data_IF_627736870922
#
_entry.id   IF_627736870922
#
_cell.length_a   1.000
_cell.length_b   1.000
_cell.length_c   1.000
_cell.angle_alpha   90.00
_cell.angle_beta   90.00
_cell.angle_gamma   90.00
#
_symmetry.space_group_name_H-M   'P 1'
#
loop_
_entity.id
_entity.type
_entity.pdbx_description
1 polymer ?
#
# COMPACT_ATOMS: atom_id res chain seq x y z
N UNK A 1 -25.02 3.38 -5.79
CA UNK A 1 -24.14 3.71 -7.00
C UNK A 1 -23.04 2.79 -7.37
N UNK A 2 -22.61 2.87 -6.32
CA UNK A 2 -21.65 1.57 -6.26
C UNK A 2 -21.23 -0.14 -5.94
N UNK A 3 -22.65 -0.16 -5.72
CA UNK A 3 -23.04 -1.46 -4.31
C UNK A 3 -22.19 -2.59 -4.55
N UNK A 4 -22.83 -3.75 -5.48
CA UNK A 4 -21.95 -4.45 -5.40
C UNK A 4 -20.05 -4.11 -5.62
N UNK A 5 -20.04 -3.02 -6.91
CA UNK A 5 -18.64 -3.24 -7.03
C UNK A 5 -17.62 -2.69 -5.42
N UNK A 6 -18.42 -1.85 -4.85
CA UNK A 6 -17.47 -1.46 -3.20
C UNK A 6 -17.84 -2.62 -2.40
N UNK A 7 -18.18 -3.77 -2.16
CA UNK A 7 -18.24 -5.22 -1.84
C UNK A 7 -16.98 -5.82 -2.46
N UNK A 8 -17.13 -5.77 -3.59
CA UNK A 8 -15.96 -6.44 -4.08
C UNK A 8 -14.85 -5.93 -3.56
N UNK A 9 -14.35 -4.89 -3.77
CA UNK A 9 -13.58 -3.64 -3.16
C UNK A 9 -13.04 -3.85 -1.70
N UNK A 10 -14.35 -3.77 -0.66
CA UNK A 10 -13.88 -4.21 0.54
C UNK A 10 -13.56 -5.44 0.68
N UNK A 11 -14.21 -6.60 0.16
CA UNK A 11 -14.05 -8.18 0.15
C UNK A 11 -12.06 -7.94 -0.03
N UNK A 12 -11.73 -8.03 -1.30
CA UNK A 12 -10.55 -7.78 -1.84
C UNK A 12 -9.24 -7.02 -0.89
N UNK A 13 -9.82 -5.84 0.06
CA UNK A 13 -8.82 -5.82 0.71
C UNK A 13 -8.73 -6.09 2.40
N UNK A 14 -10.12 -6.49 2.67
CA UNK A 14 -10.49 -7.55 3.42
C UNK A 14 -9.34 -9.04 3.22
N UNK A 15 -9.34 -9.21 2.50
CA UNK A 15 -7.87 -10.51 2.01
C UNK A 15 -6.92 -10.19 2.03
N UNK A 16 -6.23 -8.88 1.32
CA UNK A 16 -5.35 -8.60 2.09
C UNK A 16 -4.77 -8.23 3.07
N UNK A 17 -6.00 -7.78 4.07
CA UNK A 17 -5.35 -7.34 5.36
C UNK A 17 -5.08 -8.55 6.15
N UNK A 18 -6.36 -9.58 5.89
CA UNK A 18 -5.81 -10.89 6.39
C UNK A 18 -4.46 -11.86 6.84
N UNK A 19 -4.07 -11.09 5.96
CA UNK A 19 -2.39 -11.89 5.58
C UNK A 19 -1.18 -10.96 6.58
N UNK A 20 -1.95 -10.21 7.08
CA UNK A 20 -0.43 -9.73 8.47
C UNK A 20 -1.13 -8.47 8.99
N UNK A 21 -1.84 -8.61 10.03
CA UNK A 21 -2.19 -7.36 11.13
C UNK A 21 -1.93 -7.23 12.36
N UNK A 22 -1.19 -8.77 12.77
CA UNK A 22 -0.69 -9.18 14.40
C UNK A 22 0.06 -8.35 15.01
N UNK A 23 1.13 -7.05 14.09
CA UNK A 23 2.27 -6.15 14.82
C UNK A 23 1.35 -5.82 15.93
N UNK A 24 1.73 -5.55 16.91
CA UNK A 24 1.26 -4.44 18.02
C UNK A 24 1.91 -3.13 17.94
N UNK A 25 1.34 -1.93 17.62
CA UNK A 25 1.83 -0.92 18.01
C UNK A 25 3.21 -0.73 18.62
N UNK A 26 4.09 -0.09 18.71
CA UNK A 26 4.94 0.11 19.63
C UNK A 26 4.38 1.22 20.65
N UNK A 27 4.50 0.84 21.97
CA UNK A 27 4.02 1.65 23.17
C UNK A 27 4.02 2.86 23.13
N UNK A 28 5.23 3.60 22.43
CA UNK A 28 5.94 4.55 22.84
C UNK A 28 5.55 5.49 21.62
N UNK A 29 4.61 4.84 20.37
CA UNK A 29 3.79 5.97 19.41
C UNK A 29 2.53 5.29 19.44
N UNK A 30 2.17 4.73 20.51
CA UNK A 30 0.43 4.18 20.35
C UNK A 30 -0.04 5.24 20.48
N UNK A 31 -0.05 6.03 21.32
CA UNK A 31 -0.38 7.44 21.66
C UNK A 31 -0.87 7.96 20.19
N UNK A 32 -0.06 8.34 19.59
CA UNK A 32 -0.40 8.60 17.69
C UNK A 32 -1.63 8.70 17.23
N UNK A 33 -2.35 7.42 16.68
CA UNK A 33 -3.16 6.57 16.32
C UNK A 33 -4.08 6.80 16.83
N UNK A 34 -4.39 6.75 18.38
CA UNK A 34 -5.44 7.09 19.34
C UNK A 34 -5.95 8.83 19.61
N UNK A 35 -4.76 9.63 19.35
CA UNK A 35 -4.94 10.82 19.99
C UNK A 35 -5.52 11.58 18.51
N UNK A 36 -5.41 11.11 17.34
CA UNK A 36 -5.71 11.35 16.00
C UNK A 36 -7.36 10.63 16.15
N UNK A 37 -7.85 9.63 16.31
CA UNK A 37 -8.71 8.81 16.08
C UNK A 37 -9.55 9.45 17.61
N UNK A 38 -9.11 9.98 18.67
CA UNK A 38 -9.76 11.22 19.61
C UNK A 38 -10.22 12.18 18.62
N UNK A 39 -9.55 13.02 18.20
CA UNK A 39 -9.90 14.28 17.22
C UNK A 39 -10.85 14.05 16.18
N UNK A 40 -10.66 12.85 15.83
CA UNK A 40 -11.87 13.02 14.15
C UNK A 40 -13.12 12.47 15.43
N UNK A 41 -13.12 12.15 16.26
CA UNK A 41 -14.59 11.46 16.75
C UNK A 41 -15.12 13.08 17.56
N UNK A 42 -13.92 13.51 18.44
CA UNK A 42 -14.44 14.79 19.04
C UNK A 42 -15.31 16.11 17.93
N UNK A 43 -14.66 15.82 16.53
CA UNK A 43 -15.02 16.32 15.32
C UNK A 43 -16.44 15.57 15.14
N UNK A 44 -16.68 14.80 14.88
CA UNK A 44 -18.10 13.58 14.63
C UNK A 44 -18.96 14.27 15.43
N UNK A 45 -18.65 14.28 16.71
CA UNK A 45 -19.36 14.46 17.62
C UNK A 45 -20.27 16.09 18.23
N UNK A 46 -19.27 17.31 17.53
CA UNK A 46 -19.68 18.46 17.80
C UNK A 46 -20.19 18.69 16.69
N UNK A 47 -20.12 18.08 15.11
CA UNK A 47 -20.55 18.48 13.78
C UNK A 47 -21.24 17.43 13.41
N UNK A 48 -22.18 16.60 13.91
CA UNK A 48 -23.11 15.56 13.64
C UNK A 48 -24.20 16.31 13.13
N UNK A 49 -24.71 17.25 13.32
CA UNK A 49 -25.49 18.17 12.27
C UNK A 49 -24.96 18.63 10.76
N UNK A 50 -23.69 18.73 10.79
CA UNK A 50 -23.37 19.59 9.35
C UNK A 50 -21.65 18.95 9.04
N UNK A 51 -22.38 17.45 8.72
CA UNK A 51 -21.36 16.42 8.25
C UNK A 51 -21.60 17.08 6.38
N UNK A 52 -20.09 17.10 5.91
CA UNK A 52 -20.34 17.04 4.40
C UNK A 52 -21.40 16.47 3.40
N UNK A 53 -21.77 17.27 2.65
CA UNK A 53 -23.48 16.56 2.27
C UNK A 53 -23.13 15.46 1.36
N UNK A 54 -22.93 14.74 1.27
CA UNK A 54 -21.94 13.18 0.64
C UNK A 54 -22.96 12.38 1.75
N UNK A 55 -22.53 12.49 3.34
CA UNK A 55 -22.97 11.85 4.26
C UNK A 55 -24.70 11.73 3.85
N UNK A 56 -25.06 12.88 3.99
CA UNK A 56 -27.05 13.02 3.66
C UNK A 56 -26.90 12.01 2.56
N UNK A 57 -26.15 13.03 0.80
CA UNK A 57 -26.53 12.25 -0.30
C UNK A 57 -26.71 10.70 -0.10
N UNK A 58 -25.49 10.11 0.94
CA UNK A 58 -25.35 8.38 1.00
C UNK A 58 -26.72 7.48 1.57
N UNK A 59 -27.19 8.75 2.67
CA UNK A 59 -27.65 8.55 3.99
C UNK A 59 -27.33 7.66 4.80
N UNK A 60 -25.46 8.42 5.10
CA UNK A 60 -24.77 7.25 5.90
C UNK A 60 -24.42 8.36 7.23
N UNK A 61 -23.89 7.63 8.05
CA UNK A 61 -23.73 7.87 9.47
C UNK A 61 -22.36 7.69 9.61
N UNK A 62 -20.89 8.59 9.63
CA UNK A 62 -19.76 7.92 10.47
C UNK A 62 -19.51 6.92 11.23
N UNK A 63 -19.28 6.37 11.36
CA UNK A 63 -18.83 5.16 12.84
C UNK A 63 -17.14 6.38 13.71
N UNK A 64 -17.66 5.95 15.03
CA UNK A 64 -16.46 6.53 15.36
C UNK A 64 -15.10 5.59 15.05
N UNK A 65 -14.32 6.73 14.94
CA UNK A 65 -13.01 6.07 14.45
C UNK A 65 -11.84 5.29 15.38
N UNK A 66 -11.41 4.62 14.96
CA UNK A 66 -10.34 3.85 16.07
C UNK A 66 -9.08 3.79 15.97
N UNK A 67 -7.94 3.57 17.07
CA UNK A 67 -6.56 3.89 16.32
C UNK A 67 -6.26 2.78 15.07
N UNK A 68 -7.08 1.40 15.12
CA UNK A 68 -6.55 0.38 13.98
C UNK A 68 -6.95 1.16 12.80
N UNK A 69 -7.89 2.62 12.21
CA UNK A 69 -8.66 2.47 11.30
C UNK A 69 -7.55 3.46 10.49
N UNK A 70 -6.28 4.14 10.84
CA UNK A 70 -5.67 4.39 10.37
C UNK A 70 -4.76 3.68 9.11
N UNK A 71 -4.60 2.79 10.38
CA UNK A 71 -3.53 1.22 9.47
C UNK A 71 -4.27 0.77 8.07
N UNK A 72 -5.93 0.68 8.26
CA UNK A 72 -6.68 0.39 6.91
C UNK A 72 -6.32 1.58 6.02
N UNK A 73 -6.11 2.68 6.44
CA UNK A 73 -6.07 3.63 5.46
C UNK A 73 -4.65 3.10 5.11
N UNK A 74 -3.38 3.05 5.37
CA UNK A 74 -1.86 2.84 4.91
C UNK A 74 -2.25 1.94 4.12
N UNK A 75 -2.68 0.63 4.32
CA UNK A 75 -2.99 -0.26 3.40
C UNK A 75 -3.62 -0.53 1.99
N UNK A 76 -4.24 0.73 2.50
CA UNK A 76 -5.01 1.67 0.59
C UNK A 76 -3.88 1.92 0.30
N UNK A 77 -2.97 2.96 0.81
CA UNK A 77 -2.11 3.94 0.16
C UNK A 77 -0.68 3.24 -0.46
N UNK A 78 -0.60 2.05 0.43
CA UNK A 78 0.60 1.24 0.16
C UNK A 78 0.21 0.38 -0.95
N UNK A 79 -0.76 0.01 -0.65
CA UNK A 79 -1.46 -1.22 -1.88
C UNK A 79 -1.00 -0.26 -2.93
N UNK A 80 -1.79 1.14 -3.49
CA UNK A 80 -2.30 1.85 -4.51
C UNK A 80 -0.79 1.72 -5.29
N UNK A 81 0.43 2.16 -4.41
CA UNK A 81 1.92 2.34 -4.36
C UNK A 81 2.67 1.14 -4.65
N UNK A 82 2.17 -0.21 -4.79
CA UNK A 82 2.56 -0.82 -4.91
C UNK A 82 2.63 -1.76 -6.26
N UNK A 83 2.99 -1.45 -7.49
CA UNK A 83 3.36 -1.53 -8.34
C UNK A 83 3.67 -2.62 -9.28
N UNK A 84 4.44 -3.48 -9.00
CA UNK A 84 5.53 -4.65 -9.83
C UNK A 84 3.95 -5.45 -9.45
N UNK A 85 3.03 -6.12 -8.70
CA UNK A 85 2.22 -7.27 -9.12
C UNK A 85 1.21 -6.89 -10.67
N UNK A 86 1.20 -5.92 -11.03
CA UNK A 86 0.32 -5.26 -12.32
C UNK A 86 1.17 -5.77 -13.46
N UNK A 87 2.61 -5.76 -13.29
CA UNK A 87 3.46 -6.46 -14.44
C UNK A 87 3.40 -7.78 -14.87
N UNK A 88 3.95 -8.84 -13.09
CA UNK A 88 3.58 -10.15 -13.13
C UNK A 88 2.57 -10.34 -14.23
N UNK A 89 1.00 -10.28 -13.69
CA UNK A 89 0.09 -10.51 -14.29
C UNK A 89 -0.22 -9.85 -15.67
N UNK A 90 0.06 -9.00 -15.97
CA UNK A 90 -0.18 -8.44 -17.22
C UNK A 90 1.28 -8.98 -18.23
N UNK A 91 1.88 -9.22 -17.83
CA UNK A 91 3.67 -10.43 -18.77
C UNK A 91 2.81 -11.53 -18.74
N UNK A 92 2.30 -12.82 -17.77
CA UNK A 92 1.44 -13.82 -17.50
C UNK A 92 0.86 -13.57 -19.03
N UNK A 93 -0.24 -12.56 -18.88
CA UNK A 93 -1.47 -12.72 -19.92
C UNK A 93 -0.96 -12.44 -21.30
N UNK A 94 0.62 -11.51 -21.50
CA UNK A 94 1.11 -11.43 -23.20
C UNK A 94 1.75 -12.54 -23.89
N UNK A 95 2.46 -13.07 -22.32
CA UNK A 95 3.03 -14.84 -22.86
C UNK A 95 2.01 -15.68 -23.02
N UNK A 96 0.85 -15.73 -22.63
CA UNK A 96 -0.14 -16.59 -23.17
C UNK A 96 -0.54 -16.34 -24.67
N UNK A 97 -0.98 -15.17 -24.75
CA UNK A 97 -1.56 -14.45 -25.94
C UNK A 97 -0.50 -14.39 -26.75
N UNK A 98 0.33 -14.84 -27.30
CA UNK A 98 1.76 -13.70 -27.81
C UNK A 98 2.61 -15.26 -28.12
N UNK A 99 2.96 -15.63 -27.27
CA UNK A 99 4.02 -16.75 -27.15
C UNK A 99 5.28 -16.58 -26.34
N UNK A 100 6.41 -17.01 -26.29
CA UNK A 100 7.55 -16.95 -25.86
C UNK A 100 8.39 -15.73 -26.67
N UNK A 101 8.78 -16.05 -27.89
CA UNK A 101 9.10 -15.20 -28.59
C UNK A 101 8.47 -13.42 -28.75
N UNK A 102 7.73 -13.51 -29.01
CA UNK A 102 6.92 -11.74 -28.61
C UNK A 102 6.72 -11.35 -27.84
N UNK A 103 6.67 -12.10 -26.61
CA UNK A 103 6.83 -11.77 -25.26
C UNK A 103 7.91 -11.09 -25.08
N UNK A 104 9.53 -11.81 -25.24
CA UNK A 104 10.40 -11.05 -25.59
C UNK A 104 10.46 -10.03 -26.03
N UNK A 105 10.40 -9.90 -27.16
CA UNK A 105 9.99 -8.09 -27.96
C UNK A 105 9.52 -7.20 -27.04
N UNK A 106 8.45 -8.13 -26.40
CA UNK A 106 7.46 -6.58 -25.63
C UNK A 106 8.30 -6.15 -24.68
N UNK A 107 9.16 -7.15 -23.87
CA UNK A 107 9.41 -6.90 -22.86
C UNK A 107 11.56 -6.74 -22.99
N UNK A 108 12.06 -6.04 -23.86
CA UNK A 108 13.46 -6.16 -24.46
C UNK A 108 14.64 -5.67 -23.38
N UNK A 109 14.11 -5.52 -22.00
CA UNK A 109 14.61 -4.11 -21.18
C UNK A 109 15.50 -5.17 -19.71
N UNK A 110 15.50 -6.34 -20.15
CA UNK A 110 16.25 -7.49 -19.45
C UNK A 110 17.50 -7.85 -19.97
N UNK A 111 18.81 -7.59 -19.52
CA UNK A 111 19.84 -8.40 -20.19
C UNK A 111 19.61 -9.85 -20.28
N UNK A 112 20.28 -10.18 -21.44
CA UNK A 112 20.19 -11.72 -21.99
C UNK A 112 20.28 -12.96 -20.76
N UNK A 113 21.13 -12.45 -19.52
CA UNK A 113 21.49 -12.60 -18.50
C UNK A 113 20.73 -12.86 -17.53
N UNK A 114 19.62 -12.18 -17.61
CA UNK A 114 19.25 -11.60 -16.26
C UNK A 114 17.94 -12.87 -15.86
N UNK A 115 17.99 -13.18 -14.74
CA UNK A 115 16.83 -14.01 -14.06
C UNK A 115 15.36 -13.57 -14.24
N UNK A 116 14.98 -14.92 -15.04
CA UNK A 116 13.05 -14.75 -15.48
C UNK A 116 12.15 -14.70 -14.10
N UNK A 117 11.42 -13.86 -14.27
CA UNK A 117 10.15 -14.60 -13.00
C UNK A 117 9.56 -15.48 -13.67
N UNK A 118 9.04 -15.66 -14.70
CA UNK A 118 7.63 -16.69 -15.36
C UNK A 118 8.46 -17.90 -16.31
N UNK A 119 8.24 -18.70 -15.29
CA UNK A 119 8.51 -20.35 -15.51
C UNK A 119 7.71 -20.64 -17.03
N UNK A 120 8.14 -21.59 -17.68
CA UNK A 120 7.14 -22.09 -18.34
C UNK A 120 5.74 -23.17 -18.07
N UNK A 121 5.54 -23.20 -16.13
CA UNK A 121 4.46 -23.60 -15.70
C UNK A 121 3.46 -22.69 -15.87
N UNK A 122 3.56 -20.89 -16.01
CA UNK A 122 3.10 -19.89 -15.97
C UNK A 122 1.86 -19.76 -16.58
N UNK A 123 1.50 -20.71 -18.05
CA UNK A 123 0.56 -20.58 -18.91
C UNK A 123 -1.01 -20.86 -17.60
N UNK A 124 -0.72 -21.23 -16.81
CA UNK A 124 -2.09 -21.16 -16.03
C UNK A 124 -2.86 -20.23 -15.13
N UNK A 125 -1.62 -19.09 -14.53
CA UNK A 125 -1.64 -17.85 -14.43
C UNK A 125 -2.69 -17.38 -14.92
N UNK A 126 -2.57 -17.05 -16.58
CA UNK A 126 -3.45 -16.20 -17.23
C UNK A 126 -4.71 -16.06 -16.99
N UNK A 127 -5.44 -17.55 -16.69
CA UNK A 127 -7.01 -17.76 -16.47
C UNK A 127 -7.33 -17.32 -14.94
N UNK A 128 -6.53 -17.77 -13.96
CA UNK A 128 -6.60 -17.73 -12.40
C UNK A 128 -6.36 -15.86 -12.57
N UNK A 129 -5.86 -15.06 -13.15
CA UNK A 129 -5.39 -13.50 -13.06
C UNK A 129 -6.68 -12.63 -13.88
N UNK A 130 -7.14 -13.16 -14.61
CA UNK A 130 -8.67 -12.20 -15.29
C UNK A 130 -9.60 -11.68 -13.56
N UNK A 131 -10.36 -12.87 -13.19
CA UNK A 131 -10.82 -12.51 -12.21
C UNK A 131 -10.14 -11.55 -10.82
N UNK A 132 -9.44 -11.34 -10.76
CA UNK A 132 -8.32 -10.56 -9.83
C UNK A 132 -8.03 -8.96 -10.73
N UNK A 133 -7.58 -9.08 -11.83
CA UNK A 133 -7.68 -8.22 -12.66
C UNK A 133 -8.80 -7.28 -12.70
N UNK A 134 -9.87 -8.21 -12.97
CA UNK A 134 -11.34 -6.90 -13.11
C UNK A 134 -11.35 -6.43 -11.25
N UNK A 135 -11.38 -7.10 -10.23
CA UNK A 135 -11.34 -6.59 -9.35
C UNK A 135 -10.34 -5.45 -8.54
N UNK A 136 -9.15 -5.50 -9.41
CA UNK A 136 -7.91 -4.22 -9.29
C UNK A 136 -8.66 -3.05 -10.07
N UNK A 137 -8.96 -3.34 -11.13
CA UNK A 137 -9.59 -2.35 -12.22
C UNK A 137 -10.67 -1.54 -11.12
N UNK A 138 -11.53 -2.37 -10.33
CA UNK A 138 -12.49 -2.14 -9.35
C UNK A 138 -11.81 -1.03 -8.36
N UNK A 139 -10.81 -2.01 -8.04
CA UNK A 139 -10.11 -0.52 -6.69
C UNK A 139 -9.17 0.27 -6.98
N UNK A 140 -9.12 0.56 -8.31
CA UNK A 140 -8.16 1.56 -8.36
C UNK A 140 -8.91 2.58 -9.03
N UNK A 141 -10.41 2.07 -9.55
CA UNK A 141 -10.89 3.36 -10.26
C UNK A 141 -11.79 3.43 -8.68
N UNK A 142 -11.95 3.42 -7.80
CA UNK A 142 -12.72 3.46 -6.08
C UNK A 142 -11.40 3.99 -5.29
N UNK A 143 -10.50 3.74 -5.34
CA UNK A 143 -9.33 4.67 -4.56
C UNK A 143 -8.34 5.83 -5.37
N UNK A 144 -9.03 5.73 -6.54
CA UNK A 144 -7.99 6.46 -7.15
C UNK A 144 -6.68 6.57 -7.29
N UNK A 145 -6.09 5.68 -7.31
CA UNK A 145 -4.83 5.02 -7.37
C UNK A 145 -4.57 4.34 -8.83
N UNK A 146 -4.87 5.23 -9.64
CA UNK A 146 -4.56 5.50 -11.32
C UNK A 146 -2.87 5.29 -11.29
N UNK A 147 -2.31 4.40 -12.13
CA UNK A 147 -1.21 4.20 -12.11
C UNK A 147 -0.35 5.01 -13.65
N UNK A 148 -1.50 6.06 -13.97
CA UNK A 148 -0.93 7.26 -14.81
C UNK A 148 -0.39 8.29 -13.60
N UNK A 149 0.41 8.67 -12.85
CA UNK A 149 0.96 9.40 -11.85
C UNK A 149 2.31 9.11 -12.30
N UNK A 150 2.90 10.14 -12.10
CA UNK A 150 4.46 9.94 -12.13
C UNK A 150 5.04 10.98 -10.59
N UNK A 151 6.23 10.80 -10.34
CA UNK A 151 6.90 12.07 -8.89
C UNK A 151 7.92 12.02 -9.41
N UNK A 152 8.61 13.77 -8.81
CA UNK A 152 9.83 13.82 -8.79
C UNK A 152 9.67 14.32 -7.45
N UNK A 153 11.42 14.00 -7.51
CA UNK A 153 12.07 14.89 -6.00
C UNK A 153 13.37 15.28 -6.10
N UNK A 154 14.12 16.19 -5.95
CA UNK A 154 15.14 16.49 -6.07
C UNK A 154 15.68 17.56 -4.90
N UNK A 155 16.85 17.43 -4.44
CA UNK A 155 17.69 18.60 -4.09
C UNK A 155 18.99 18.80 -4.17
N UNK A 156 19.35 20.11 -3.71
CA UNK A 156 20.45 20.94 -4.70
C UNK A 156 21.08 21.73 -3.48
N UNK A 157 22.85 21.22 -3.64
CA UNK A 157 23.46 21.48 -2.20
C UNK A 157 23.15 23.28 -2.02
N UNK A 158 23.66 24.42 -1.12
CA UNK A 158 23.49 25.00 -1.01
C UNK A 158 24.75 26.18 -1.61
N UNK A 159 25.68 25.08 -2.15
CA UNK A 159 27.05 25.53 -3.13
C UNK A 159 26.78 25.92 -4.03
N UNK A 160 25.03 25.29 -4.81
CA UNK A 160 24.85 25.87 -6.33
C UNK A 160 23.79 26.87 -6.14
N UNK A 161 23.36 27.29 -4.90
CA UNK A 161 22.26 28.17 -4.51
C UNK A 161 22.79 29.46 -4.76
N UNK A 162 21.97 30.53 -4.81
CA UNK A 162 22.23 32.07 -4.46
C UNK A 162 22.22 32.38 -2.73
N UNK A 163 21.59 31.51 -2.47
CA UNK A 163 21.38 31.71 -0.87
C UNK A 163 22.58 30.97 -0.08
N UNK A 164 23.14 30.49 -0.59
CA UNK A 164 24.10 28.97 0.09
C UNK A 164 23.55 28.34 1.03
N UNK A 165 22.11 28.10 1.05
CA UNK A 165 21.24 27.11 1.79
C UNK A 165 20.69 26.13 0.62
N UNK A 166 20.96 24.20 0.65
CA UNK A 166 19.87 23.66 0.20
C UNK A 166 18.34 24.11 -0.25
N UNK A 167 18.41 23.66 -1.88
CA UNK A 167 16.84 23.71 -1.73
C UNK A 167 16.18 22.39 -2.03
N UNK A 168 14.78 22.06 -1.80
CA UNK A 168 14.10 20.70 -1.76
C UNK A 168 13.15 21.56 -2.69
N UNK A 169 12.91 20.13 -3.70
CA UNK A 169 11.30 19.94 -4.66
C UNK A 169 10.61 19.16 -4.80
N UNK A 170 9.73 18.83 -4.35
CA UNK A 170 9.05 17.53 -4.43
C UNK A 170 7.67 17.17 -4.94
N UNK A 171 7.07 17.45 -5.93
CA UNK A 171 5.69 16.83 -6.76
C UNK A 171 5.44 15.84 -6.85
N UNK A 172 4.63 15.14 -5.89
CA UNK A 172 4.05 13.80 -6.41
C UNK A 172 2.84 13.82 -7.08
N UNK A 173 2.52 13.02 -8.06
CA UNK A 173 1.55 13.39 -9.12
C UNK A 173 0.62 12.38 -8.89
N UNK A 174 -0.33 12.35 -7.71
CA UNK A 174 -1.24 11.22 -7.74
C UNK A 174 -2.72 11.64 -8.62
N UNK A 175 -3.75 11.23 -8.22
CA UNK A 175 -4.65 11.36 -9.29
C UNK A 175 -5.40 12.77 -9.07
N UNK A 176 -5.90 13.45 -9.63
CA UNK A 176 -6.83 14.35 -9.00
C UNK A 176 -7.80 14.04 -8.62
N UNK A 177 -8.13 14.71 -7.67
CA UNK A 177 -9.46 13.85 -7.01
C UNK A 177 -10.11 15.05 -6.09
N UNK A 178 -11.34 15.42 -6.01
CA UNK A 178 -12.25 16.10 -4.74
C UNK A 178 -13.04 14.89 -3.90
N UNK A 179 -12.78 15.25 -2.64
CA UNK A 179 -11.49 15.61 -1.99
C UNK A 179 -10.28 15.19 -2.47
N UNK A 180 -9.15 15.98 -2.29
CA UNK A 180 -7.64 16.16 -2.36
C UNK A 180 -7.08 15.07 -1.81
N UNK A 181 -6.41 13.92 -2.34
CA UNK A 181 -5.46 12.96 -1.48
C UNK A 181 -4.42 13.61 -0.33
N UNK A 182 -4.13 14.99 -0.99
CA UNK A 182 -3.37 15.53 -0.53
C UNK A 182 -3.82 16.70 0.23
N UNK A 183 -3.23 16.92 1.59
CA UNK A 183 -4.08 18.44 2.78
C UNK A 183 -2.95 18.65 3.21
N UNK A 184 -2.48 20.08 2.92
CA UNK A 184 -2.07 21.01 3.45
C UNK A 184 -2.28 21.53 4.97
N UNK A 185 -0.91 20.95 5.80
CA UNK A 185 -1.04 20.98 7.24
C UNK A 185 -0.01 21.73 7.84
N UNK A 186 -0.44 22.79 9.19
CA UNK A 186 0.88 23.13 9.84
C UNK A 186 0.28 23.28 11.41
N UNK A 187 1.32 22.03 12.09
CA UNK A 187 1.15 21.71 13.30
C UNK A 187 1.76 22.21 14.28
N UNK A 188 1.53 23.37 15.36
CA UNK A 188 2.82 23.37 16.48
C UNK A 188 2.36 23.66 17.79
N UNK A 189 3.07 23.07 18.21
CA UNK A 189 2.97 22.77 19.28
C UNK A 189 4.34 23.08 20.32
N UNK A 190 4.40 22.72 21.88
CA UNK A 190 5.75 23.10 22.46
C UNK A 190 7.03 22.38 22.25
N UNK A 191 7.05 21.32 21.46
CA UNK A 191 7.96 19.98 20.95
C UNK A 191 8.15 19.61 19.64
N UNK A 192 7.09 20.43 18.92
CA UNK A 192 6.92 20.22 17.17
C UNK A 192 6.57 21.46 16.41
N UNK A 193 7.40 21.73 15.51
CA UNK A 193 6.59 23.21 14.66
C UNK A 193 7.02 22.41 13.31
N UNK A 194 6.03 21.76 12.47
CA UNK A 194 6.26 21.34 11.25
C UNK A 194 4.66 21.15 10.34
N UNK A 195 5.33 21.71 8.89
CA UNK A 195 4.47 21.96 8.04
C UNK A 195 4.79 21.09 6.83
N UNK A 196 3.58 20.66 5.87
CA UNK A 196 3.65 20.37 4.59
C UNK A 196 2.40 19.43 4.62
N UNK A 197 2.32 18.20 3.71
CA UNK A 197 1.09 17.41 3.74
C UNK A 197 0.69 16.35 4.15
N UNK A 198 -0.46 16.30 4.75
CA UNK A 198 -0.68 14.89 5.20
C UNK A 198 -1.47 14.34 4.65
N UNK A 199 -1.77 12.80 4.77
CA UNK A 199 -2.51 12.12 4.07
C UNK A 199 -3.74 12.12 4.92
N UNK A 200 -5.32 12.07 4.37
CA UNK A 200 -6.13 12.38 5.12
C UNK A 200 -6.39 10.59 5.71
N UNK A 201 -6.65 10.45 7.31
CA UNK A 201 -7.24 9.18 7.79
C UNK A 201 -5.40 8.91 8.85
N UNK A 202 -4.43 9.62 7.93
CA UNK A 202 -2.83 8.77 8.88
C UNK A 202 -2.04 10.34 9.70
N UNK A 203 -1.89 9.70 10.52
CA UNK A 203 -1.64 10.59 11.58
C UNK A 203 -0.30 11.56 10.71
N UNK A 204 0.22 12.74 11.30
CA UNK A 204 1.43 13.11 10.69
C UNK A 204 1.87 13.83 9.99
N UNK A 205 3.24 13.99 9.36
CA UNK A 205 2.96 15.09 7.66
C UNK A 205 4.28 13.94 7.05
N UNK A 206 3.73 13.46 5.87
CA UNK A 206 4.32 12.54 4.69
C UNK A 206 5.23 13.31 4.14
N UNK A 207 5.01 14.15 3.50
CA UNK A 207 6.25 15.16 3.57
C UNK A 207 6.07 16.88 3.55
N UNK A 208 7.36 17.19 3.82
CA UNK A 208 7.24 18.65 4.36
C UNK A 208 8.73 19.30 4.79
N UNK A 209 8.14 19.58 6.32
CA UNK A 209 9.41 20.42 6.63
C UNK A 209 9.24 20.82 8.16
N UNK A 210 10.22 21.20 8.68
CA UNK A 210 10.20 21.78 10.07
C UNK A 210 11.02 22.82 10.49
N UNK A 211 11.53 23.13 11.35
CA UNK A 211 12.06 24.37 11.76
C UNK A 211 14.38 24.12 11.18
N UNK A 212 14.73 22.60 10.87
CA UNK A 212 15.33 22.17 10.87
C UNK A 212 15.74 21.36 9.31
N UNK A 213 14.83 20.86 9.16
CA UNK A 213 15.17 19.44 8.19
C UNK A 213 13.96 19.59 7.67
N UNK A 214 13.68 19.70 5.76
CA UNK A 214 13.31 18.96 4.94
C UNK A 214 13.15 17.91 4.54
N UNK A 215 12.16 17.40 3.59
CA UNK A 215 11.82 16.20 3.22
C UNK A 215 10.99 16.13 2.03
N UNK A 216 11.10 15.04 1.26
CA UNK A 216 10.29 14.68 0.08
C UNK A 216 10.54 13.63 -0.62
N UNK A 217 9.39 12.61 -0.72
CA UNK A 217 9.07 11.59 -1.60
C UNK A 217 9.26 11.20 -2.78
N UNK A 218 9.30 10.04 -3.85
CA UNK A 218 8.70 9.26 -4.56
C UNK A 218 8.64 7.81 -4.62
N UNK A 219 7.63 7.20 -5.46
CA UNK A 219 8.03 5.91 -5.29
C UNK A 219 8.96 5.45 -5.75
N UNK A 220 9.39 4.19 -5.14
CA UNK A 220 10.55 3.62 -5.86
C UNK A 220 9.94 2.41 -6.48
N UNK A 221 8.89 2.21 -6.95
CA UNK A 221 8.22 0.97 -8.21
C UNK A 221 9.11 -0.36 -7.46
N UNK A 222 8.82 -1.00 -6.21
CA UNK A 222 9.73 -1.86 -6.39
C UNK A 222 8.45 -3.26 -6.40
N UNK A 223 9.30 -4.54 -7.06
CA UNK A 223 8.71 -5.87 -6.68
C UNK A 223 7.99 -6.31 -5.33
N UNK A 224 7.32 -6.20 -4.24
CA UNK A 224 6.93 -6.68 -3.46
C UNK A 224 5.88 -6.94 -2.91
N UNK A 225 4.91 -7.61 -4.03
CA UNK A 225 4.02 -8.65 -4.04
C UNK A 225 4.46 -9.88 -5.15
N UNK A 226 4.17 -10.85 -4.62
CA UNK A 226 4.17 -12.23 -5.20
C UNK A 226 3.34 -12.49 -5.50
N UNK A 227 3.12 -13.39 -6.30
CA UNK A 227 1.39 -14.42 -6.94
C UNK A 227 2.38 -16.03 -6.79
N UNK A 228 1.89 -16.63 -5.79
CA UNK A 228 1.94 -18.42 -6.04
C UNK A 228 1.00 -19.25 -6.12
N UNK A 229 0.90 -19.89 -7.10
CA UNK A 229 0.03 -20.94 -8.09
C UNK A 229 0.16 -22.42 -6.47
N UNK A 230 -0.88 -22.34 -5.96
CA UNK A 230 -1.40 -22.94 -5.19
C UNK A 230 -2.33 -24.36 -5.96
N UNK A 231 -1.94 -25.93 -5.74
CA UNK A 231 -2.39 -26.42 -6.10
C UNK A 231 -3.71 -27.05 -5.13
N UNK A 232 -4.64 -26.90 -5.44
CA UNK A 232 -5.60 -27.16 -4.66
C UNK A 232 -6.48 -28.81 -4.53
N UNK A 233 -6.84 -29.26 -3.40
CA UNK A 233 -7.08 -30.68 -3.20
C UNK A 233 -8.45 -30.70 -4.00
N UNK A 234 -8.76 -31.50 -5.09
CA UNK A 234 -9.90 -31.77 -5.77
C UNK A 234 -11.53 -32.09 -4.84
N UNK A 235 -10.82 -32.80 -3.60
CA UNK A 235 -12.04 -33.41 -3.02
C UNK A 235 -11.71 -33.00 -1.74
N UNK A 236 -11.14 -31.85 -1.35
CA UNK A 236 -11.18 -30.75 -0.47
C UNK A 236 -10.82 -29.35 -0.32
N UNK A 237 -11.80 -28.65 -1.13
CA UNK A 237 -10.92 -27.53 -1.45
C UNK A 237 -10.32 -26.61 -0.81
N UNK A 238 -10.57 -26.34 0.60
CA UNK A 238 -9.61 -25.93 1.85
C UNK A 238 -8.56 -26.63 2.18
N UNK A 239 -8.10 -27.52 1.41
CA UNK A 239 -6.40 -28.03 1.81
C UNK A 239 -5.72 -27.71 0.34
N UNK A 240 -4.73 -27.37 0.33
CA UNK A 240 -3.92 -27.11 -0.82
C UNK A 240 -2.27 -28.29 -0.75
N UNK A 241 -1.81 -28.37 -1.49
CA UNK A 241 -0.30 -29.11 -1.59
C UNK A 241 1.18 -28.46 -1.09
N UNK A 242 1.46 -28.94 -0.29
CA UNK A 242 2.89 -28.57 0.39
C UNK A 242 3.79 -29.32 0.16
N UNK A 243 4.63 -29.04 -0.19
CA UNK A 243 6.14 -30.28 -0.32
C UNK A 243 5.33 -31.55 -0.80
N UNK A 244 4.97 -32.50 -0.16
CA UNK A 244 4.76 -33.90 -0.14
C UNK A 244 3.12 -34.16 0.53
N UNK A 245 2.50 -33.07 1.31
CA UNK A 245 0.97 -33.54 2.08
C UNK A 245 0.43 -32.55 1.75
N UNK A 246 -0.93 -32.77 1.73
CA UNK A 246 -1.62 -31.89 1.90
C UNK A 246 -2.05 -31.27 3.04
N UNK A 247 -2.48 -29.59 3.00
CA UNK A 247 -2.33 -28.79 4.42
C UNK A 247 -3.45 -28.25 4.34
N UNK A 248 -4.12 -28.15 5.40
CA UNK A 248 -5.72 -27.09 5.27
C UNK A 248 -4.96 -25.30 5.59
N UNK A 249 -6.01 -24.94 5.28
CA UNK A 249 -5.36 -23.37 4.88
C UNK A 249 -6.44 -23.04 6.14
N UNK A 250 -6.13 -21.71 6.50
CA UNK A 250 -6.63 -21.38 7.71
C UNK A 250 -7.90 -20.85 7.25
N UNK A 251 -9.18 -20.14 7.96
CA UNK A 251 -10.07 -19.53 7.04
C UNK A 251 -10.49 -18.82 8.04
N UNK A 252 -11.05 -17.46 8.10
CA UNK A 252 -11.18 -16.61 8.26
C UNK A 252 -12.38 -15.73 7.66
N UNK A 253 -13.72 -15.62 8.46
CA UNK A 253 -15.19 -15.32 7.96
C UNK A 253 -15.08 -14.26 8.41
N UNK A 254 -15.66 -13.47 7.41
CA UNK A 254 -15.87 -11.91 7.36
C UNK A 254 -16.95 -11.60 6.66
N UNK A 255 -17.83 -10.49 7.74
CA UNK A 255 -19.31 -10.16 7.18
C UNK A 255 -18.81 -8.32 6.58
N UNK A 256 -19.33 -8.37 4.98
CA UNK A 256 -19.61 -7.39 4.64
C UNK A 256 -21.04 -6.68 4.94
N UNK A 257 -21.41 -5.63 6.04
CA UNK A 257 -22.52 -5.14 5.59
C UNK A 257 -22.55 -4.00 4.25
N UNK A 258 -23.46 -4.56 3.78
CA UNK A 258 -24.38 -3.63 2.53
C UNK A 258 -25.05 -2.85 3.20
N UNK A 259 -25.31 -1.61 2.78
CA UNK A 259 -26.52 -0.66 2.70
C UNK A 259 -27.91 -1.19 2.17
N UNK A 260 -29.26 -1.85 2.72
CA UNK A 260 -30.46 -1.78 2.23
C UNK A 260 -30.18 -3.45 1.45
N UNK A 261 -29.46 -4.09 2.10
CA UNK A 261 -29.19 -5.18 1.60
C UNK A 261 -28.59 -6.44 2.93
N UNK A 262 -29.12 -7.69 2.61
CA UNK A 262 -28.65 -8.45 3.62
C UNK A 262 -26.88 -8.84 3.70
N UNK A 263 -26.67 -8.69 4.94
CA UNK A 263 -24.79 -8.59 5.21
C UNK A 263 -24.24 -10.33 3.87
N UNK A 264 -23.33 -9.81 3.16
CA UNK A 264 -22.65 -10.88 2.62
C UNK A 264 -21.54 -11.31 3.50
N UNK A 265 -21.81 -12.96 3.66
CA UNK A 265 -20.92 -13.35 4.46
C UNK A 265 -19.65 -13.98 3.46
N UNK A 266 -18.85 -14.29 4.05
CA UNK A 266 -17.44 -14.59 2.79
C UNK A 266 -16.32 -14.99 3.88
N UNK A 267 -16.08 -16.31 3.62
CA UNK A 267 -14.92 -16.87 3.81
C UNK A 267 -13.21 -16.57 2.97
N UNK A 268 -12.36 -15.67 3.86
CA UNK A 268 -10.97 -15.66 3.40
C UNK A 268 -9.95 -16.93 3.65
N UNK A 269 -9.91 -17.49 2.74
CA UNK A 269 -8.54 -19.03 2.42
C UNK A 269 -7.20 -18.42 2.84
N UNK A 270 -6.65 -18.78 3.15
CA UNK A 270 -5.31 -18.45 3.66
C UNK A 270 -3.96 -19.45 3.82
N UNK A 271 -3.38 -19.69 2.56
CA UNK A 271 -2.09 -20.26 2.62
C UNK A 271 -1.02 -19.98 3.61
N UNK A 272 0.21 -20.27 3.39
CA UNK A 272 1.26 -19.88 4.19
C UNK A 272 2.46 -18.67 3.42
N UNK A 273 1.72 -19.02 1.63
CA UNK A 273 2.01 -17.50 1.02
C UNK A 273 0.92 -16.48 1.58
N UNK A 274 0.06 -16.43 1.72
CA UNK A 274 -1.02 -15.53 2.12
C UNK A 274 -2.52 -15.76 1.28
N UNK A 275 -3.43 -14.83 1.47
CA UNK A 275 -4.61 -15.00 1.06
C UNK A 275 -4.99 -15.37 -0.32
N UNK A 276 -5.91 -16.49 -0.68
CA UNK A 276 -6.16 -16.77 -2.22
C UNK A 276 -6.99 -15.49 -2.66
N UNK A 277 -5.95 -14.94 -3.67
CA UNK A 277 -7.20 -13.69 -3.95
C UNK A 277 -7.92 -14.07 -5.47
N UNK A 278 -7.58 -15.62 -6.03
CA UNK A 278 -8.03 -15.78 -6.76
C UNK A 278 -9.43 -16.57 -6.97
N UNK A 279 -10.71 -15.82 -7.94
CA UNK A 279 -11.77 -16.82 -7.42
C UNK A 279 -11.70 -17.87 -7.92
N UNK A 280 -12.16 -18.99 -6.69
CA UNK A 280 -11.83 -20.58 -6.98
C UNK A 280 -12.78 -20.95 -7.71
N UNK A 281 -13.70 -20.01 -8.41
CA UNK A 281 -14.86 -20.42 -9.03
C UNK A 281 -14.16 -21.10 -10.81
N UNK A 282 -13.17 -20.39 -11.02
CA UNK A 282 -12.20 -20.91 -12.37
C UNK A 282 -11.53 -22.14 -12.57
N UNK A 283 -11.11 -22.14 -11.33
CA UNK A 283 -10.27 -24.09 -11.26
C UNK A 283 -10.40 -24.74 -10.31
N UNK A 284 -10.80 -26.16 -10.13
CA UNK A 284 -10.85 -26.88 -9.00
C UNK A 284 -9.30 -27.14 -8.44
N UNK A 285 -8.38 -27.02 -9.23
CA UNK A 285 -7.24 -27.55 -9.07
C UNK A 285 -6.09 -27.02 -8.70
N UNK A 286 -6.65 -25.30 -9.14
CA UNK A 286 -5.35 -24.59 -8.96
C UNK A 286 -6.05 -22.92 -8.43
N UNK A 287 -5.37 -22.47 -7.57
CA UNK A 287 -5.80 -20.95 -7.13
C UNK A 287 -4.16 -19.93 -7.13
N UNK A 288 -4.81 -19.01 -7.55
CA UNK A 288 -4.00 -18.06 -6.78
C UNK A 288 -3.45 -17.14 -5.55
N UNK A 289 -2.35 -17.16 -4.57
CA UNK A 289 -2.43 -16.85 -3.35
C UNK A 289 -1.53 -15.73 -3.64
N UNK A 290 -1.78 -14.87 -2.94
CA UNK A 290 -0.50 -13.34 -2.71
C UNK A 290 -0.20 -13.35 -1.61
N UNK A 291 1.24 -13.01 -2.00
CA UNK A 291 2.27 -13.03 -0.64
C UNK A 291 2.96 -11.04 -0.89
N UNK A 292 2.62 -10.61 -0.40
CA UNK A 292 2.86 -9.13 0.23
C UNK A 292 3.87 -8.94 1.33
N UNK A 293 5.17 -8.08 0.86
CA UNK A 293 5.74 -7.86 1.97
C UNK A 293 5.19 -6.97 3.04
N UNK A 294 4.21 -6.20 2.81
CA UNK A 294 3.04 -5.89 3.75
C UNK A 294 3.19 -6.30 5.04
N UNK A 295 3.18 -7.79 4.81
CA UNK A 295 2.49 -8.43 5.81
C UNK A 295 3.56 -9.00 7.17
N UNK A 296 4.56 -8.40 6.85
CA UNK A 296 5.87 -8.42 7.92
C UNK A 296 5.90 -7.25 9.25
N UNK A 297 5.61 -6.10 8.99
CA UNK A 297 5.49 -5.22 9.73
C UNK A 297 5.52 -3.53 9.20
N UNK A 298 4.81 -2.79 9.70
CA UNK A 298 4.88 -1.09 9.51
C UNK A 298 4.98 -0.51 10.96
N UNK A 299 5.85 0.57 10.83
CA UNK A 299 5.93 1.51 11.80
C UNK A 299 6.12 2.94 11.27
N UNK A 300 5.57 3.52 9.89
CA UNK A 300 5.81 4.61 9.30
C UNK A 300 4.82 5.72 10.20
N UNK A 301 4.23 5.51 11.04
CA UNK A 301 3.50 6.30 12.23
C UNK A 301 4.67 6.82 12.77
N UNK A 302 5.90 6.00 13.01
CA UNK A 302 6.69 6.59 14.00
C UNK A 302 7.98 7.26 13.38
N UNK A 303 8.04 6.50 12.11
CA UNK A 303 8.83 7.70 11.14
C UNK A 303 8.83 9.10 10.62
N UNK A 304 7.63 9.05 10.92
CA UNK A 304 6.86 10.50 10.37
C UNK A 304 6.77 11.35 11.72
N UNK A 305 6.61 10.88 12.48
CA UNK A 305 6.62 11.33 13.74
C UNK A 305 7.70 11.99 14.33
N UNK A 306 9.60 11.03 13.95
CA UNK A 306 10.52 11.33 14.36
C UNK A 306 10.62 12.40 13.40
N UNK A 307 10.98 12.22 12.65
CA UNK A 307 11.13 13.28 10.91
C UNK A 307 10.25 14.72 11.59
N UNK A 308 9.11 14.68 12.01
CA UNK A 308 8.65 15.95 12.48
C UNK A 308 9.20 16.73 13.30
N UNK A 309 10.05 16.03 14.36
CA UNK A 309 11.53 16.19 15.06
C UNK A 309 12.72 16.29 14.95
N UNK A 310 13.11 15.73 13.92
CA UNK A 310 14.60 15.74 13.45
C UNK A 310 15.09 17.45 13.46
N UNK A 311 16.22 17.23 13.67
CA UNK A 311 17.11 18.69 13.74
C UNK A 311 18.02 18.69 13.00
N UNK A 312 18.61 17.58 12.43
CA UNK A 312 19.80 17.07 11.00
C UNK A 312 19.52 15.98 10.46
N UNK A 313 20.49 16.15 9.46
CA UNK A 313 20.25 15.06 8.82
C UNK A 313 20.76 13.45 9.15
N UNK A 314 21.18 13.05 10.47
CA UNK A 314 21.63 12.38 11.50
C UNK A 314 19.98 11.67 12.04
N UNK A 315 19.59 12.46 12.19
CA UNK A 315 18.01 12.39 13.15
C UNK A 315 17.06 12.10 11.71
N UNK A 316 16.97 12.68 10.49
CA UNK A 316 16.18 12.20 9.56
C UNK A 316 16.77 11.02 9.16
N UNK A 317 18.15 9.79 9.21
CA UNK A 317 18.58 8.70 8.83
C UNK A 317 17.87 7.88 9.87
N UNK A 318 17.86 8.37 11.04
CA UNK A 318 17.32 7.24 12.40
C UNK A 318 16.15 7.28 12.18
N UNK A 319 15.10 8.18 11.77
CA UNK A 319 14.11 8.42 11.73
C UNK A 319 13.43 7.21 10.40
N UNK A 320 13.91 7.62 9.23
CA UNK A 320 13.83 6.41 8.45
C UNK A 320 14.06 5.17 8.27
N UNK A 321 14.98 4.43 9.12
CA UNK A 321 14.91 3.52 10.28
C UNK A 321 13.71 2.25 10.09
N UNK A 322 13.05 2.93 10.57
CA UNK A 322 11.38 3.10 10.89
C UNK A 322 10.25 2.80 9.38
N UNK A 323 10.95 3.07 8.11
CA UNK A 323 10.27 3.40 7.41
C UNK A 323 10.42 2.31 6.67
N UNK A 324 9.58 1.32 6.54
CA UNK A 324 9.14 0.27 5.59
C UNK A 324 8.48 0.08 4.09
N UNK A 325 7.02 0.88 4.54
CA UNK A 325 6.03 0.66 3.41
C UNK A 325 4.99 2.39 3.42
N UNK A 326 5.01 2.93 1.94
CA UNK A 326 5.25 2.48 1.09
C UNK A 326 6.83 2.55 0.35
N UNK A 327 7.20 1.94 -0.23
CA UNK A 327 8.78 2.00 -0.46
C UNK A 327 9.06 3.56 -1.47
N UNK A 328 9.90 4.31 -0.29
CA UNK A 328 9.82 5.38 -1.04
C UNK A 328 11.32 5.83 -1.44
N UNK A 329 12.05 7.03 -2.27
CA UNK A 329 12.74 7.45 -2.26
C UNK A 329 12.75 9.02 -1.80
N UNK A 330 13.48 9.17 -0.86
CA UNK A 330 13.62 10.15 0.15
C UNK A 330 14.63 11.18 -0.16
N UNK A 331 14.43 12.09 -0.81
CA UNK A 331 15.38 13.57 -0.64
C UNK A 331 15.42 13.89 0.69
N UNK A 332 16.64 14.52 1.15
CA UNK A 332 16.16 15.11 2.43
C UNK A 332 17.37 16.19 2.95
N UNK A 333 16.91 17.80 3.13
CA UNK A 333 17.90 18.66 3.19
C UNK A 333 18.27 19.14 5.43
N UNK A 334 19.23 19.33 5.46
CA UNK A 334 19.15 20.55 6.88
C UNK A 334 19.59 21.90 6.82
N UNK A 335 19.22 22.72 7.70
CA UNK A 335 20.14 24.29 7.86
C UNK A 335 21.31 24.50 7.96
N UNK A 336 22.22 23.21 8.37
CA UNK A 336 23.64 23.35 8.11
C UNK A 336 23.93 22.71 7.27
N UNK A 337 23.20 23.34 6.27
CA UNK A 337 23.57 22.53 4.07
C UNK A 337 23.83 21.37 4.14
N UNK A 338 23.68 20.21 4.55
CA UNK A 338 23.72 19.32 4.21
C UNK A 338 22.36 18.47 3.61
N UNK A 339 22.56 17.71 2.79
CA UNK A 339 21.90 17.16 1.74
C UNK A 339 22.17 15.63 1.64
N UNK A 340 20.85 15.39 1.52
CA UNK A 340 20.81 13.72 1.23
C UNK A 340 19.67 12.54 0.40
N UNK A 341 20.03 11.63 0.25
CA UNK A 341 19.21 10.67 -0.56
C UNK A 341 19.17 9.53 0.42
N UNK A 342 17.57 8.38 0.66
CA UNK A 342 17.64 6.92 0.73
C UNK A 342 16.75 6.42 0.28
N UNK A 343 16.66 5.39 -0.21
CA UNK A 343 16.13 4.62 -0.76
C UNK A 343 15.10 3.64 0.83
N UNK A 344 13.74 3.77 0.77
CA UNK A 344 13.36 3.15 2.12
C UNK A 344 12.57 2.22 1.61
N UNK A 345 13.29 1.10 1.27
CA UNK A 345 12.46 -0.11 0.67
C UNK A 345 12.80 -1.57 1.82
N UNK A 346 11.18 -2.28 1.56
CA UNK A 346 11.35 -3.68 1.86
C UNK A 346 11.30 -4.55 0.77
N UNK A 347 12.56 -5.00 0.11
CA UNK A 347 12.74 -5.99 -1.10
C UNK A 347 12.59 -7.34 -0.01
N UNK A 348 11.60 -8.56 -0.84
CA UNK A 348 11.70 -9.48 -0.97
C UNK A 348 12.80 -10.36 -0.87
N UNK A 349 13.44 -11.41 -0.31
CA UNK A 349 14.73 -11.87 -0.13
C UNK A 349 13.85 -13.43 -1.09
N UNK A 350 13.98 -13.91 -2.25
CA UNK A 350 13.35 -15.01 -2.66
C UNK A 350 14.50 -16.01 -2.82
N UNK A 351 14.42 -17.14 -2.08
CA UNK A 351 15.19 -18.17 -2.24
C UNK A 351 15.21 -19.05 -3.86
N UNK A 352 14.60 -18.98 -4.28
CA UNK A 352 14.10 -19.52 -5.83
C UNK A 352 13.05 -18.56 -6.38
N UNK A 353 13.91 -18.36 -7.94
CA UNK A 353 13.12 -17.29 -8.65
C UNK A 353 13.62 -15.71 -8.24
N UNK A 354 12.81 -14.87 -8.27
CA UNK A 354 13.70 -13.46 -9.29
C UNK A 354 12.63 -12.14 -8.96
N UNK A 355 11.59 -13.04 -8.49
CA UNK A 355 9.97 -12.38 -8.28
C UNK A 355 9.11 -12.32 -9.32
#
# INVERSE_FOLDING_TARGET
>A
ILGEELAKVDRFFRMIAAAGLNKKIPDEIAFLPKSFADGVNAYLETHSDCLPFEFKLLGYKPQSWTAEDYLAILKVVNWGLSGGWKVDLTAAKILEKLGEEKWKEAFPLWPENSPFIISKESRALSKLSNSLLEVIRSVDRVTGFSHSGASNNWVVSGMKSVTGKPILANDPHLALASPSFWWEVHMVCPTMNVSGFAIPGVPGVAIGHNLHVAWGVTNVMVDDVDFYIEKINPDNPRQYWVKDHWEEMKVKEETIHVKGQDPVKTEILLTRHGPIVSDAKGSKEKALSAKWGFAEGLQPGQASYLLAKAKNIQEVKDALRYWDLPCQNFVFADVDGNIGYWCCATIPIRSKGDG
#
